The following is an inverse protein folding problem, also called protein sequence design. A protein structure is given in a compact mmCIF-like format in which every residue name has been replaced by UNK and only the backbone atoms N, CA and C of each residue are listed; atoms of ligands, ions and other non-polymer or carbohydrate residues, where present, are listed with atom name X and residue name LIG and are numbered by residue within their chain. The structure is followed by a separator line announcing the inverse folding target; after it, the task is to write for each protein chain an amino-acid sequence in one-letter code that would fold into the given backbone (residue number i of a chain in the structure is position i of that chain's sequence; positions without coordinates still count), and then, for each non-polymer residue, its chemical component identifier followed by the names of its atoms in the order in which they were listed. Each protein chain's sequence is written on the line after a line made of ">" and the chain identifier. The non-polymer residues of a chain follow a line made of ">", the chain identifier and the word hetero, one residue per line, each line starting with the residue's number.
data_IF_980931564699
#
_entry.id   IF_980931564699
#
_cell.length_a   1.000
_cell.length_b   1.000
_cell.length_c   1.000
_cell.angle_alpha   90.00
_cell.angle_beta   90.00
_cell.angle_gamma   90.00
#
_symmetry.space_group_name_H-M   'P 1'
#
loop_
_entity.id
_entity.type
_entity.pdbx_description
1 polymer ?
#
# COMPACT_ATOMS: atom_id res chain seq x y z
N UNK A 1 8.18 -10.82 -0.78
CA UNK A 1 7.22 -11.98 -3.09
C UNK A 1 8.76 -12.53 -2.88
N UNK A 2 8.95 -13.68 -2.12
CA UNK A 2 10.05 -14.60 -2.02
C UNK A 2 11.89 -13.86 -2.44
N UNK A 3 11.73 -12.97 -1.50
CA UNK A 3 12.76 -12.50 -1.14
C UNK A 3 13.97 -13.55 -0.76
N UNK A 4 14.86 -12.99 -1.52
CA UNK A 4 16.33 -14.28 -0.99
C UNK A 4 17.46 -13.22 -0.33
N UNK A 5 17.34 -12.48 0.12
CA UNK A 5 18.00 -11.74 0.70
C UNK A 5 17.57 -11.55 2.70
N UNK A 6 18.28 -10.64 3.68
CA UNK A 6 18.31 -10.61 4.48
C UNK A 6 16.66 -9.48 4.53
N UNK A 7 15.84 -9.23 3.73
CA UNK A 7 15.06 -8.71 4.05
C UNK A 7 13.58 -8.96 5.07
N UNK A 8 13.54 -10.36 4.93
CA UNK A 8 12.80 -11.12 5.70
C UNK A 8 12.62 -11.11 7.31
N UNK A 9 14.44 -10.87 7.41
CA UNK A 9 14.70 -10.84 8.97
C UNK A 9 13.99 -9.48 9.43
N UNK A 10 14.71 -8.77 8.65
CA UNK A 10 14.91 -7.07 8.93
C UNK A 10 13.29 -6.82 9.20
N UNK A 11 12.08 -7.01 8.02
CA UNK A 11 11.12 -6.51 8.42
C UNK A 11 10.24 -7.10 9.76
N UNK A 12 10.84 -8.69 9.80
CA UNK A 12 10.35 -9.25 11.07
C UNK A 12 11.00 -8.44 12.58
N UNK A 13 11.64 -7.97 12.63
CA UNK A 13 12.72 -7.16 13.88
C UNK A 13 11.78 -5.58 13.68
N UNK A 14 11.63 -4.83 12.62
CA UNK A 14 10.64 -3.94 12.85
C UNK A 14 9.26 -4.28 13.28
N UNK A 15 8.87 -5.45 12.88
CA UNK A 15 7.36 -5.73 13.03
C UNK A 15 6.80 -5.89 14.07
N UNK A 16 8.22 -6.52 15.15
CA UNK A 16 8.50 -6.39 16.45
C UNK A 16 8.51 -5.38 17.13
N UNK A 17 8.53 -4.51 16.69
CA UNK A 17 8.74 -3.04 17.54
C UNK A 17 6.89 -2.49 17.11
N UNK A 18 6.32 -2.86 16.11
CA UNK A 18 5.41 -2.17 15.25
C UNK A 18 4.05 -2.93 16.08
N UNK A 19 3.05 -2.35 16.52
CA UNK A 19 1.58 -2.87 16.72
C UNK A 19 0.44 -3.15 15.68
N UNK A 20 0.79 -2.09 15.06
CA UNK A 20 -0.27 -2.00 13.47
C UNK A 20 -0.08 -2.98 12.33
N UNK A 21 1.38 -3.75 12.53
CA UNK A 21 2.47 -4.02 11.20
C UNK A 21 1.91 -5.39 11.01
N UNK A 22 1.53 -5.82 10.01
CA UNK A 22 1.28 -7.35 9.42
C UNK A 22 2.74 -7.65 8.44
N UNK A 23 3.29 -8.38 8.71
CA UNK A 23 4.13 -9.21 7.49
C UNK A 23 3.27 -10.31 6.73
N UNK A 24 3.65 -10.49 5.64
CA UNK A 24 2.78 -11.43 4.41
C UNK A 24 3.73 -12.08 3.97
N UNK A 25 4.29 -13.38 3.89
CA UNK A 25 5.30 -14.19 2.98
C UNK A 25 4.65 -14.51 2.09
N UNK A 26 5.18 -14.23 0.58
CA UNK A 26 4.50 -14.62 -0.83
C UNK A 26 5.66 -15.70 -0.91
N UNK A 27 5.09 -17.21 -0.88
CA UNK A 27 6.19 -18.39 -1.12
C UNK A 27 6.97 -18.52 -2.37
N UNK A 28 6.17 -18.10 -3.36
CA UNK A 28 6.30 -17.74 -4.65
C UNK A 28 6.47 -16.71 -5.13
N UNK A 29 7.82 -16.39 -6.02
CA UNK A 29 7.70 -15.27 -6.70
C UNK A 29 6.15 -14.69 -7.59
N UNK A 30 6.26 -13.53 -7.69
CA UNK A 30 4.31 -12.96 -8.27
C UNK A 30 5.09 -11.83 -8.98
N UNK A 31 4.06 -11.21 -10.14
CA UNK A 31 4.21 -10.15 -10.47
C UNK A 31 3.83 -8.81 -9.79
N UNK A 32 4.50 -7.67 -9.53
CA UNK A 32 4.07 -6.80 -8.45
C UNK A 32 2.35 -6.67 -8.10
N UNK A 33 1.70 -6.40 -9.40
CA UNK A 33 0.09 -6.40 -8.99
C UNK A 33 -0.27 -7.56 -8.39
N UNK A 34 0.09 -8.96 -8.37
CA UNK A 34 -0.33 -9.95 -8.22
C UNK A 34 -0.07 -9.83 -6.38
N UNK A 35 1.20 -9.82 -6.10
CA UNK A 35 1.78 -9.29 -4.66
C UNK A 35 1.17 -8.48 -4.02
N UNK A 36 0.40 -7.07 -4.80
CA UNK A 36 -0.37 -6.27 -4.10
C UNK A 36 -1.96 -6.84 -3.80
N UNK A 37 -2.71 -7.88 -4.84
CA UNK A 37 -3.88 -8.63 -4.60
C UNK A 37 -3.27 -9.52 -3.52
N UNK A 38 -2.50 -10.18 -3.17
CA UNK A 38 -2.26 -11.10 -1.97
C UNK A 38 -2.43 -10.43 -0.80
N UNK A 39 -1.24 -8.93 -0.15
CA UNK A 39 -1.25 -8.25 0.71
C UNK A 39 -3.30 -8.02 0.48
N UNK A 40 -3.52 -7.10 -0.02
CA UNK A 40 -5.03 -6.75 -0.26
C UNK A 40 -6.12 -7.88 0.69
N UNK A 41 -6.00 -8.57 -0.05
CA UNK A 41 -7.36 -10.31 0.08
C UNK A 41 -6.59 -10.58 1.60
N UNK A 42 -5.31 -10.33 1.88
CA UNK A 42 -4.99 -10.95 3.17
C UNK A 42 -5.53 -9.57 4.53
N UNK A 43 -5.58 -8.18 4.03
CA UNK A 43 -5.70 -7.12 5.10
C UNK A 43 -7.50 -7.21 4.83
N UNK A 44 -8.16 -7.46 4.12
CA UNK A 44 -9.53 -7.34 3.65
C UNK A 44 -9.96 -8.52 4.53
N UNK A 45 -9.53 -9.56 4.51
CA UNK A 45 -10.15 -10.79 5.31
C UNK A 45 -9.83 -11.25 7.34
N UNK A 46 -8.43 -9.78 7.35
CA UNK A 46 -8.37 -9.87 8.46
C UNK A 46 -8.92 -8.44 9.53
N UNK A 47 -9.21 -7.83 8.61
CA UNK A 47 -9.88 -6.71 9.44
C UNK A 47 -11.07 -5.65 8.71
N UNK A 48 -11.65 -5.12 8.92
CA UNK A 48 -12.98 -4.62 8.51
C UNK A 48 -13.11 -3.60 7.71
N UNK A 49 -12.09 -3.76 6.63
CA UNK A 49 -11.37 -2.47 5.96
C UNK A 49 -12.45 -2.09 4.68
N UNK A 50 -13.09 -0.87 4.46
CA UNK A 50 -13.77 -0.58 3.54
C UNK A 50 -12.72 0.03 1.84
N UNK A 51 -11.85 0.53 2.84
CA UNK A 51 -11.03 0.89 1.54
C UNK A 51 -9.00 0.47 1.99
N UNK A 52 -8.42 0.67 1.09
CA UNK A 52 -7.23 0.09 1.14
C UNK A 52 -6.12 0.99 0.08
N UNK A 53 -5.24 2.01 0.65
CA UNK A 53 -4.19 2.13 -0.21
C UNK A 53 -2.81 1.31 -0.24
N UNK A 54 -2.68 1.32 -1.46
CA UNK A 54 -1.05 0.47 -1.79
C UNK A 54 0.22 1.39 -1.96
N UNK A 55 1.25 0.71 -1.23
CA UNK A 55 2.39 1.89 -2.31
C UNK A 55 3.38 0.96 -2.60
N UNK A 56 3.71 0.63 -3.57
CA UNK A 56 5.05 0.14 -4.38
C UNK A 56 6.14 0.93 -4.17
N UNK A 57 7.57 -0.06 -3.39
CA UNK A 57 8.91 0.62 -3.50
C UNK A 57 9.62 0.68 -4.83
N UNK A 58 9.31 -0.33 -5.36
CA UNK A 58 9.53 -0.12 -7.38
C UNK A 58 8.82 1.11 -7.36
N UNK A 59 7.96 1.55 -7.34
CA UNK A 59 7.31 3.09 -7.40
C UNK A 59 8.11 4.47 -7.07
N UNK A 60 9.03 4.29 -6.35
CA UNK A 60 9.89 5.33 -5.86
C UNK A 60 11.03 5.75 -6.34
N UNK A 61 11.74 5.01 -7.28
CA UNK A 61 12.51 4.71 -7.89
C UNK A 61 12.31 6.14 -9.07
N UNK A 62 11.19 6.48 -9.31
CA UNK A 62 10.76 6.81 -10.42
C UNK A 62 10.25 8.27 -9.85
N UNK A 63 9.99 8.53 -8.55
CA UNK A 63 9.43 9.56 -8.05
C UNK A 63 10.50 10.37 -7.22
N UNK A 64 10.37 11.91 -6.61
CA UNK A 64 11.15 12.90 -6.32
C UNK A 64 10.94 12.60 -4.82
N UNK A 65 10.43 11.75 -4.13
CA UNK A 65 10.03 11.89 -2.81
C UNK A 65 10.51 10.38 -2.08
N UNK A 66 10.72 10.37 -1.15
CA UNK A 66 11.20 9.07 -0.52
C UNK A 66 10.43 8.27 1.24
N UNK A 67 10.42 7.68 1.27
CA UNK A 67 9.78 6.46 1.82
C UNK A 67 9.15 7.68 3.22
N UNK A 68 10.38 8.32 3.90
CA UNK A 68 9.97 8.47 4.96
C UNK A 68 9.29 10.65 4.71
N UNK A 69 9.32 10.81 3.86
CA UNK A 69 8.86 12.26 3.01
C UNK A 69 6.96 11.91 3.04
N UNK A 70 6.52 10.40 2.06
CA UNK A 70 5.82 9.76 1.91
C UNK A 70 4.95 9.85 3.50
N UNK A 71 5.11 8.85 4.12
CA UNK A 71 4.92 8.59 5.84
C UNK A 71 4.49 10.11 6.94
N UNK A 72 5.67 10.88 6.76
CA UNK A 72 5.32 12.31 6.94
C UNK A 72 3.90 13.08 6.46
N UNK A 73 4.11 13.06 4.80
CA UNK A 73 3.05 13.43 4.47
C UNK A 73 1.61 12.96 4.37
N UNK A 74 1.26 11.48 4.55
CA UNK A 74 0.45 10.64 4.89
C UNK A 74 0.09 11.11 6.56
N UNK A 75 0.48 10.83 7.23
CA UNK A 75 0.63 11.43 8.66
C UNK A 75 -0.32 12.96 8.69
N UNK A 76 0.50 13.66 8.11
CA UNK A 76 0.12 15.41 7.70
C UNK A 76 -1.77 15.66 7.46
N UNK A 77 -1.26 14.78 5.97
CA UNK A 77 -2.67 15.00 5.18
C UNK A 77 -3.41 13.74 5.24
N UNK A 78 -3.78 12.70 6.08
CA UNK A 78 -4.25 11.51 6.03
C UNK A 78 -5.83 11.73 5.72
N UNK A 79 -6.56 12.59 6.31
CA UNK A 79 -7.99 12.98 5.29
C UNK A 79 -8.05 13.58 3.89
N UNK A 80 -8.17 14.36 3.63
CA UNK A 80 -7.53 14.73 2.36
C UNK A 80 -6.81 14.11 1.63
N UNK A 81 -6.11 13.33 1.37
CA UNK A 81 -5.49 11.77 0.75
C UNK A 81 -6.57 11.00 0.33
N UNK A 82 -6.86 10.39 1.74
CA UNK A 82 -8.36 9.37 1.82
C UNK A 82 -9.21 9.72 0.83
N UNK A 83 -10.24 10.82 0.88
CA UNK A 83 -10.68 11.47 0.18
C UNK A 83 -10.63 11.83 -1.30
N UNK A 84 -9.41 11.88 -1.62
CA UNK A 84 -9.10 12.32 -3.42
C UNK A 84 -8.97 11.09 -3.99
N UNK A 85 -8.18 10.03 -3.32
CA UNK A 85 -8.12 8.53 -3.48
C UNK A 85 -9.46 7.85 -3.56
N UNK A 86 -10.31 8.20 -2.52
CA UNK A 86 -11.77 7.31 -2.47
C UNK A 86 -12.29 7.76 -3.86
N UNK A 87 -12.55 9.33 -4.22
CA UNK A 87 -13.36 9.77 -4.90
C UNK A 87 -12.73 9.31 -6.68
N UNK A 88 -11.36 9.46 -6.67
CA UNK A 88 -10.79 8.90 -7.79
C UNK A 88 -10.87 7.81 -8.28
N UNK A 89 -10.98 6.49 -7.35
CA UNK A 89 -11.16 5.13 -7.12
C UNK A 89 -12.58 4.65 -7.48
N UNK A 90 -13.66 5.24 -7.17
CA UNK A 90 -15.04 5.25 -7.87
C UNK A 90 -15.32 5.70 -8.97
N UNK A 91 -14.57 5.92 -9.84
CA UNK A 91 -14.68 6.60 -11.50
C UNK A 91 -13.68 5.58 -12.29
N UNK A 92 -13.17 4.21 -11.69
CA UNK A 92 -12.49 3.46 -12.42
C UNK A 92 -13.04 2.12 -12.08
N UNK A 93 -14.73 1.61 -12.66
CA UNK A 93 -15.43 0.88 -12.06
C UNK A 93 -14.61 -0.51 -13.03
N UNK A 94 -14.00 -1.38 -11.82
CA UNK A 94 -13.79 -2.51 -12.28
C UNK A 94 -14.82 -3.39 -12.03
N UNK A 95 -15.36 -4.73 -12.25
CA UNK A 95 -16.18 -6.05 -12.14
C UNK A 95 -15.99 -6.29 -10.79
N UNK A 96 -15.12 -6.16 -10.21
CA UNK A 96 -14.71 -7.14 -9.28
C UNK A 96 -14.63 -5.99 -7.66
N UNK A 97 -15.33 -6.45 -6.64
CA UNK A 97 -15.69 -5.43 -5.36
C UNK A 97 -14.35 -5.29 -4.59
N UNK A 98 -13.36 -6.30 -4.72
CA UNK A 98 -12.00 -6.11 -4.01
C UNK A 98 -11.16 -5.41 -4.84
N UNK A 99 -11.33 -4.98 -6.11
CA UNK A 99 -10.62 -3.84 -6.75
C UNK A 99 -11.53 -2.63 -6.81
N UNK A 100 -12.53 -2.34 -6.12
CA UNK A 100 -13.09 -1.23 -6.68
C UNK A 100 -12.43 -0.03 -5.12
N UNK A 101 -12.00 -1.02 -3.81
CA UNK A 101 -11.39 -0.38 -2.76
C UNK A 101 -9.86 -0.33 -2.80
N UNK A 102 -9.01 -0.43 -3.94
CA UNK A 102 -8.01 -0.99 -3.81
C UNK A 102 -7.41 0.10 -4.88
N UNK A 103 -6.00 1.41 -4.24
CA UNK A 103 -5.67 2.29 -4.35
C UNK A 103 -4.34 2.24 -4.79
N UNK A 104 -3.70 3.02 -5.67
CA UNK A 104 -2.31 3.39 -5.47
C UNK A 104 -2.51 4.61 -4.87
N UNK A 105 -1.66 4.89 -3.71
CA UNK A 105 -1.39 6.05 -2.63
C UNK A 105 -0.33 7.06 -3.49
N UNK A 106 0.55 6.76 -4.18
CA UNK A 106 1.21 7.52 -4.96
C UNK A 106 0.68 8.28 -5.75
N UNK A 107 -0.06 7.94 -6.39
CA UNK A 107 -0.77 8.81 -7.38
C UNK A 107 -1.88 10.06 -6.69
N UNK A 108 -2.53 9.94 -5.75
CA UNK A 108 -2.84 11.14 -5.01
C UNK A 108 -1.83 11.96 -4.13
N UNK A 109 -0.73 11.00 -3.82
CA UNK A 109 -0.28 12.30 -2.87
C UNK A 109 0.67 13.60 -3.57
N UNK A 110 1.02 13.38 -4.92
CA UNK A 110 1.68 13.83 -5.79
C UNK A 110 0.26 15.57 -6.35
N UNK A 111 -0.57 14.74 -5.97
CA UNK A 111 -1.98 15.74 -6.19
C UNK A 111 -2.09 17.01 -4.72
N UNK A 112 -1.95 16.70 -3.63
CA UNK A 112 -2.35 16.97 -2.35
C UNK A 112 -1.10 17.62 -1.91
N UNK A 113 0.08 17.08 -2.10
CA UNK A 113 1.25 17.80 -1.38
C UNK A 113 2.25 18.71 -2.55
N UNK A 114 1.35 19.80 -2.85
CA UNK A 114 2.03 21.30 -3.44
C UNK A 114 1.47 22.53 -2.54
#
# INVERSE_FOLDING_TARGET
>A
NNSRDNTQNILKEIKEECYNVSLVNIKKFKSDAAAVRAGARFMINNFDLKHLGYVSINSFNKKTFGLKRLIEGLHLNQEQISNHCISNSNLQKSNRIIFQNIFPVLDCFEIVSQ
#
